data_IF_545806080511
#
_entry.id   IF_545806080511
#
_cell.length_a   1.000
_cell.length_b   1.000
_cell.length_c   1.000
_cell.angle_alpha   90.00
_cell.angle_beta   90.00
_cell.angle_gamma   90.00
#
_symmetry.space_group_name_H-M   'P 1'
#
loop_
_entity.id
_entity.type
_entity.pdbx_description
1 polymer ?
#
# COMPACT_ATOMS: atom_id res chain seq x y z
N UNK A 1 21.68 66.20 -27.66
CA UNK A 1 21.52 64.86 -25.88
C UNK A 1 21.76 63.95 -26.40
N UNK A 2 23.10 63.49 -26.33
CA UNK A 2 23.31 61.76 -26.53
C UNK A 2 22.66 60.37 -25.80
N UNK A 3 22.22 59.74 -26.45
CA UNK A 3 21.92 58.30 -26.25
C UNK A 3 22.92 57.69 -25.97
N UNK A 4 23.55 57.10 -24.68
CA UNK A 4 24.53 56.47 -24.55
C UNK A 4 24.19 54.87 -24.25
N UNK A 5 24.47 53.90 -25.44
CA UNK A 5 24.27 52.81 -25.54
C UNK A 5 25.00 51.83 -24.71
N UNK A 6 24.45 51.31 -23.81
CA UNK A 6 26.37 50.38 -22.86
C UNK A 6 25.61 48.96 -23.31
N UNK A 7 26.57 48.13 -23.68
CA UNK A 7 27.09 46.74 -24.56
C UNK A 7 26.43 45.63 -23.18
N UNK A 8 25.69 44.87 -23.69
CA UNK A 8 25.11 43.84 -22.98
C UNK A 8 26.78 42.61 -22.71
N UNK A 9 27.49 42.92 -23.24
CA UNK A 9 28.67 42.03 -23.02
C UNK A 9 29.45 42.81 -21.50
N UNK A 10 29.44 44.39 -21.06
CA UNK A 10 29.89 44.89 -20.08
C UNK A 10 29.11 44.28 -18.87
N UNK A 11 27.86 43.53 -18.90
CA UNK A 11 27.65 43.28 -17.76
C UNK A 11 27.22 41.88 -17.23
N UNK A 12 27.78 41.50 -18.42
CA UNK A 12 28.15 39.59 -18.08
C UNK A 12 29.75 39.32 -17.22
N UNK A 13 30.61 40.38 -17.57
CA UNK A 13 31.95 40.13 -17.06
C UNK A 13 32.28 40.56 -15.50
N UNK A 14 30.82 41.44 -14.85
CA UNK A 14 31.00 41.57 -13.63
C UNK A 14 30.29 41.11 -12.60
N UNK A 15 30.00 39.66 -12.84
CA UNK A 15 29.82 38.71 -11.98
C UNK A 15 30.08 37.07 -11.95
N UNK A 16 31.52 37.34 -12.29
CA UNK A 16 32.56 35.82 -12.24
C UNK A 16 33.84 35.97 -11.55
N UNK A 17 33.41 37.41 -10.56
CA UNK A 17 34.93 38.22 -10.44
C UNK A 17 35.28 37.54 -8.42
N UNK A 18 33.91 36.40 -8.12
CA UNK A 18 33.86 36.63 -6.60
C UNK A 18 34.33 34.96 -6.27
N UNK A 19 35.04 33.96 -7.29
CA UNK A 19 36.22 32.62 -6.23
C UNK A 19 37.60 33.25 -5.89
N UNK A 20 37.91 33.80 -5.05
CA UNK A 20 39.54 33.78 -4.80
C UNK A 20 39.20 32.53 -4.01
N UNK A 21 40.35 31.85 -4.72
CA UNK A 21 40.73 31.01 -3.82
C UNK A 21 42.13 31.66 -2.75
N UNK A 22 42.02 31.72 -1.72
CA UNK A 22 43.01 31.90 -0.34
C UNK A 22 44.17 31.15 -0.73
N UNK A 23 45.12 31.21 -1.46
CA UNK A 23 46.38 30.80 -0.83
C UNK A 23 47.00 30.86 0.77
N UNK A 24 46.84 29.74 1.22
CA UNK A 24 47.36 29.43 2.59
C UNK A 24 48.95 29.50 2.59
N UNK A 25 49.60 30.14 3.26
CA UNK A 25 51.10 29.70 3.22
C UNK A 25 51.88 28.53 3.68
N UNK A 26 52.35 28.42 3.32
CA UNK A 26 53.62 27.20 3.65
C UNK A 26 54.63 27.38 4.83
N UNK A 27 54.06 26.19 5.71
CA UNK A 27 54.95 25.85 6.79
C UNK A 27 55.64 24.96 6.30
N UNK A 28 57.15 25.08 6.37
CA UNK A 28 58.11 23.88 5.90
C UNK A 28 58.30 22.98 6.74
N UNK A 29 58.43 21.73 6.89
CA UNK A 29 59.09 20.96 7.86
C UNK A 29 57.95 19.55 8.22
N UNK A 30 57.67 18.43 7.79
CA UNK A 30 57.32 17.47 8.13
C UNK A 30 57.17 16.55 7.06
N UNK A 31 57.45 14.92 6.89
CA UNK A 31 57.74 14.08 6.04
C UNK A 31 56.07 13.68 6.02
N UNK A 32 55.87 13.68 4.67
CA UNK A 32 54.67 13.33 3.88
C UNK A 32 54.17 11.54 4.90
N UNK A 33 52.72 12.00 5.32
CA UNK A 33 52.21 10.48 5.57
C UNK A 33 52.33 9.91 4.33
N UNK A 34 52.54 8.41 3.49
CA UNK A 34 52.25 7.79 2.57
C UNK A 34 50.68 8.40 2.14
N UNK A 35 50.41 8.99 0.94
CA UNK A 35 49.16 9.07 0.45
C UNK A 35 48.59 7.72 0.09
N UNK A 36 48.22 6.93 0.81
CA UNK A 36 46.98 6.03 0.81
C UNK A 36 46.39 6.61 -0.82
N UNK A 37 46.30 5.82 -2.01
CA UNK A 37 45.19 6.16 -3.18
C UNK A 37 43.89 6.91 -2.76
N UNK A 38 43.52 7.79 -3.00
CA UNK A 38 42.29 8.23 -2.72
C UNK A 38 41.00 7.32 -3.01
N UNK A 39 41.89 6.65 -4.68
CA UNK A 39 40.95 6.14 -5.03
C UNK A 39 40.61 4.62 -3.84
N UNK A 40 41.62 3.94 -3.49
CA UNK A 40 41.50 2.78 -2.60
C UNK A 40 40.71 3.23 -1.26
N UNK A 41 40.55 4.22 -0.95
CA UNK A 41 39.49 4.84 0.33
C UNK A 41 37.94 4.64 -0.22
N UNK A 42 37.98 5.23 -1.39
CA UNK A 42 36.35 4.79 -2.16
C UNK A 42 35.88 3.59 -2.73
N UNK A 43 37.32 2.35 -3.30
CA UNK A 43 36.60 1.05 -3.49
C UNK A 43 36.37 0.18 -2.21
N UNK A 44 37.08 0.84 -0.86
CA UNK A 44 37.17 -0.25 0.29
C UNK A 44 36.12 0.82 1.37
N UNK A 45 35.72 1.78 1.02
CA UNK A 45 34.49 2.42 1.59
C UNK A 45 33.81 1.33 1.74
N UNK A 46 33.29 0.60 3.02
CA UNK A 46 32.23 -0.13 3.04
C UNK A 46 30.80 0.14 2.56
N UNK A 47 30.56 -0.63 1.18
CA UNK A 47 29.42 -0.04 0.62
C UNK A 47 28.10 0.87 1.42
N UNK A 48 28.27 2.02 1.25
CA UNK A 48 26.84 2.46 2.36
C UNK A 48 25.57 1.67 1.73
N UNK A 49 24.89 0.77 2.98
CA UNK A 49 23.57 -0.20 2.58
C UNK A 49 22.49 1.39 1.97
N UNK A 50 22.45 0.48 1.03
CA UNK A 50 21.41 1.38 0.44
C UNK A 50 20.05 1.79 1.08
N UNK A 51 19.80 2.86 1.36
CA UNK A 51 18.54 3.47 1.99
C UNK A 51 17.69 2.49 2.06
N UNK A 52 17.56 1.82 1.01
CA UNK A 52 16.33 1.38 0.71
C UNK A 52 16.28 0.09 1.29
N UNK A 53 17.26 -0.65 1.20
CA UNK A 53 17.34 -2.06 1.53
C UNK A 53 17.30 -2.01 3.35
N UNK A 54 18.10 -0.82 4.01
CA UNK A 54 18.03 -0.83 5.75
C UNK A 54 16.75 -0.97 6.14
N UNK A 55 16.04 0.63 5.26
CA UNK A 55 14.45 0.28 5.41
C UNK A 55 13.89 -0.68 5.63
N UNK A 56 14.21 -2.00 4.61
CA UNK A 56 13.35 -2.80 4.14
C UNK A 56 13.73 -3.92 5.87
N UNK A 57 14.71 -3.92 5.63
CA UNK A 57 15.26 -4.88 6.84
C UNK A 57 14.72 -4.34 8.16
N UNK A 58 15.00 -3.10 8.90
CA UNK A 58 14.67 -2.73 10.05
C UNK A 58 13.60 -2.24 10.03
N UNK A 59 12.61 -1.55 9.25
CA UNK A 59 11.46 -1.36 9.71
C UNK A 59 10.38 -1.95 8.56
N UNK A 60 10.11 -2.04 7.67
CA UNK A 60 8.98 -2.61 6.70
C UNK A 60 8.81 -4.46 7.05
N UNK A 61 9.95 -5.15 6.68
CA UNK A 61 9.57 -6.20 6.80
C UNK A 61 9.10 -6.77 8.22
N UNK A 62 9.79 -6.25 9.30
CA UNK A 62 9.49 -6.54 10.83
C UNK A 62 7.90 -6.77 10.56
N UNK A 63 7.78 -5.07 10.20
CA UNK A 63 6.00 -4.82 10.77
C UNK A 63 5.50 -5.68 9.77
N UNK A 64 5.38 -5.80 8.68
CA UNK A 64 4.85 -6.82 7.95
C UNK A 64 4.66 -8.50 8.10
N UNK A 65 5.69 -8.76 8.97
CA UNK A 65 5.66 -10.07 9.53
C UNK A 65 4.66 -10.22 10.95
N UNK A 66 4.87 -9.37 12.02
CA UNK A 66 4.08 -8.81 12.70
C UNK A 66 2.72 -8.90 12.76
N UNK A 67 2.29 -8.56 11.44
CA UNK A 67 1.22 -8.22 11.02
C UNK A 67 -0.21 -9.98 10.40
N UNK A 68 -1.15 -9.70 11.33
CA UNK A 68 -1.84 -11.04 11.15
C UNK A 68 -3.03 -11.44 10.42
N UNK A 69 -3.57 -9.87 9.87
CA UNK A 69 -4.65 -9.85 9.38
C UNK A 69 -4.17 -9.16 8.22
N UNK A 70 -4.69 -9.46 6.89
CA UNK A 70 -4.84 -8.92 5.80
C UNK A 70 -6.19 -7.26 5.80
N UNK A 71 -5.91 -6.11 6.00
CA UNK A 71 -6.50 -5.40 5.95
C UNK A 71 -6.36 -4.31 4.80
N UNK A 72 -7.49 -4.49 4.00
CA UNK A 72 -8.24 -3.96 2.99
C UNK A 72 -9.42 -2.67 3.38
N UNK A 73 -9.01 -1.86 2.52
CA UNK A 73 -10.23 -0.79 2.11
C UNK A 73 -11.29 -1.17 1.30
N UNK A 74 -12.24 -0.83 1.93
CA UNK A 74 -13.35 -0.95 1.55
C UNK A 74 -14.71 0.05 0.56
N UNK A 75 -15.13 -0.28 -0.29
CA UNK A 75 -15.56 0.84 -1.28
C UNK A 75 -16.81 1.71 -0.38
N UNK A 76 -17.60 0.98 0.33
CA UNK A 76 -18.75 1.85 1.44
C UNK A 76 -17.90 2.33 2.58
N UNK A 77 -16.51 2.53 2.93
CA UNK A 77 -16.24 3.31 3.58
C UNK A 77 -16.68 4.55 3.71
N UNK A 78 -16.66 5.72 4.55
CA UNK A 78 -17.38 6.87 4.60
C UNK A 78 -16.33 7.88 4.14
N UNK A 79 -15.48 7.30 3.81
CA UNK A 79 -14.02 8.77 3.84
C UNK A 79 -14.64 8.66 2.03
N UNK A 80 -15.05 8.15 1.60
CA UNK A 80 -15.63 8.36 0.08
C UNK A 80 -16.36 8.97 -0.23
N UNK A 81 -17.81 9.90 0.45
CA UNK A 81 -18.40 10.14 0.60
C UNK A 81 -18.16 11.73 0.39
N UNK A 82 -16.60 11.81 0.20
CA UNK A 82 -16.66 13.56 0.27
C UNK A 82 -16.81 13.69 -1.40
N UNK A 83 -15.47 11.81 -2.18
CA UNK A 83 -15.41 11.77 -3.38
C UNK A 83 -16.67 11.79 -4.19
N UNK A 84 -17.65 11.66 -3.56
CA UNK A 84 -19.03 11.20 -4.74
C UNK A 84 -19.20 12.54 -4.43
N UNK A 85 -19.70 13.47 -3.38
CA UNK A 85 -20.09 14.92 -3.40
C UNK A 85 -19.77 15.68 -4.41
N UNK A 86 -18.25 16.00 -4.72
CA UNK A 86 -17.05 16.68 -5.59
C UNK A 86 -18.18 16.26 -6.72
N UNK A 87 -17.99 14.65 -7.35
CA UNK A 87 -17.97 13.99 -8.10
C UNK A 87 -19.80 14.36 -9.50
N UNK A 88 -20.30 14.30 -7.66
CA UNK A 88 -22.12 14.55 -8.49
C UNK A 88 -22.50 16.31 -8.87
N UNK A 89 -21.51 16.76 -7.90
CA UNK A 89 -21.61 18.34 -7.67
C UNK A 89 -20.94 18.81 -9.26
N UNK A 90 -20.19 18.00 -9.82
CA UNK A 90 -19.58 18.61 -11.29
C UNK A 90 -20.14 18.04 -12.14
N UNK A 91 -20.96 17.41 -12.32
CA UNK A 91 -22.09 16.34 -13.05
C UNK A 91 -20.99 15.77 -14.01
N UNK A 92 -20.56 14.77 -13.18
CA UNK A 92 -19.31 14.08 -14.54
C UNK A 92 -19.70 12.81 -14.83
N UNK A 93 -19.45 12.07 -15.85
CA UNK A 93 -20.12 11.38 -16.35
C UNK A 93 -18.73 9.46 -16.39
N UNK A 94 -19.32 8.70 -16.38
CA UNK A 94 -18.68 7.56 -16.75
C UNK A 94 -17.71 6.98 -15.69
N UNK A 95 -17.10 6.40 -15.70
CA UNK A 95 -16.46 5.48 -14.40
C UNK A 95 -14.89 5.75 -13.78
N UNK A 96 -14.84 7.19 -13.84
CA UNK A 96 -13.93 7.42 -13.19
C UNK A 96 -13.72 8.11 -11.52
N UNK A 97 -15.22 8.25 -11.24
CA UNK A 97 -15.32 7.41 -9.28
C UNK A 97 -15.13 6.25 -8.94
N UNK A 98 -15.52 5.46 -9.80
CA UNK A 98 -15.98 3.13 -9.63
C UNK A 98 -14.47 3.01 -9.34
N UNK A 99 -13.09 3.77 -10.49
CA UNK A 99 -12.44 3.36 -10.74
C UNK A 99 -11.20 4.07 -9.51
N UNK A 100 -11.56 5.06 -9.31
CA UNK A 100 -10.54 5.89 -8.23
C UNK A 100 -10.96 5.46 -6.88
N UNK A 101 -12.02 5.01 -6.62
CA UNK A 101 -12.36 4.08 -5.45
C UNK A 101 -12.08 2.88 -5.60
N UNK A 102 -11.93 2.44 -6.57
CA UNK A 102 -11.24 0.77 -6.91
C UNK A 102 -9.88 1.09 -6.60
N UNK A 103 -9.27 1.85 -7.38
CA UNK A 103 -7.63 2.10 -6.93
C UNK A 103 -7.37 2.04 -5.67
N UNK A 104 -7.65 2.52 -4.89
CA UNK A 104 -7.80 3.12 -3.45
C UNK A 104 -8.28 1.87 -2.32
N UNK A 105 -9.07 1.12 -2.76
CA UNK A 105 -9.78 -0.28 -2.25
C UNK A 105 -8.63 -1.38 -2.17
N UNK A 106 -7.31 -0.99 -2.34
CA UNK A 106 -5.89 -2.08 -1.29
C UNK A 106 -5.47 -2.25 -0.66
N UNK A 107 -4.74 -3.41 -0.14
CA UNK A 107 -4.53 -3.92 0.98
C UNK A 107 -3.25 -2.99 1.82
N UNK A 108 -4.00 -2.39 3.40
CA UNK A 108 -3.12 -1.48 4.04
C UNK A 108 -1.83 -1.84 4.34
N UNK A 109 -1.55 -3.54 4.25
CA UNK A 109 -0.28 -3.48 5.14
C UNK A 109 0.79 -3.22 3.82
N UNK A 110 0.47 -3.21 2.75
CA UNK A 110 1.51 -3.15 1.70
C UNK A 110 1.73 -1.75 1.10
N UNK A 111 2.79 -1.28 0.66
CA UNK A 111 3.11 -0.26 0.23
C UNK A 111 2.38 0.67 -0.52
N UNK A 112 2.09 2.07 -0.20
CA UNK A 112 1.41 2.69 -1.57
C UNK A 112 2.20 2.93 -2.86
N UNK A 113 1.06 3.15 -3.73
CA UNK A 113 2.02 3.82 -4.96
C UNK A 113 0.91 5.19 -5.19
N UNK A 114 1.97 6.02 -5.40
CA UNK A 114 1.50 7.31 -5.72
C UNK A 114 1.67 7.87 -6.70
N UNK A 115 0.49 8.13 -7.99
CA UNK A 115 1.27 8.99 -8.78
C UNK A 115 0.67 9.98 -9.05
N UNK A 116 0.94 10.99 -10.10
CA UNK A 116 0.29 12.41 -9.93
C UNK A 116 -1.39 12.62 -10.17
N UNK A 117 -2.07 12.01 -11.04
CA UNK A 117 -3.16 11.94 -11.24
C UNK A 117 -4.01 11.04 -12.18
N UNK A 118 -5.28 10.86 -12.32
CA UNK A 118 -5.73 10.13 -13.13
C UNK A 118 -5.95 9.94 -14.87
N UNK A 119 -5.43 9.04 -15.32
CA UNK A 119 -5.26 8.69 -16.99
C UNK A 119 -6.43 9.38 -17.42
N UNK A 120 -5.84 9.75 -18.68
CA UNK A 120 -7.28 10.32 -19.92
C UNK A 120 -8.67 9.20 -19.58
N UNK A 121 -8.34 7.68 -19.27
CA UNK A 121 -9.06 6.95 -19.85
C UNK A 121 -9.83 6.64 -18.53
N UNK A 122 -9.87 7.90 -17.53
CA UNK A 122 -10.70 7.12 -16.10
C UNK A 122 -11.84 6.73 -16.33
N UNK A 123 -12.49 7.42 -17.40
CA UNK A 123 -13.87 7.25 -17.75
C UNK A 123 -14.44 5.94 -17.97
N UNK A 124 -13.62 5.06 -19.02
CA UNK A 124 -13.81 3.68 -19.39
C UNK A 124 -13.76 2.59 -18.01
N UNK A 125 -14.59 1.49 -18.07
CA UNK A 125 -14.47 0.50 -17.30
C UNK A 125 -13.18 0.43 -17.19
N UNK A 126 -13.27 -0.48 -15.68
CA UNK A 126 -11.75 -1.02 -15.20
C UNK A 126 -10.94 -1.59 -16.08
N UNK A 127 -11.00 -2.66 -16.78
CA UNK A 127 -10.42 -3.23 -17.69
C UNK A 127 -9.79 -2.23 -18.40
N UNK A 128 -10.66 -1.71 -19.44
CA UNK A 128 -10.24 -0.87 -20.65
C UNK A 128 -9.79 0.41 -20.48
N UNK A 129 -9.80 0.66 -19.07
CA UNK A 129 -8.83 1.90 -18.28
C UNK A 129 -7.60 1.57 -18.50
N UNK A 130 -7.62 0.55 -17.26
CA UNK A 130 -5.98 -0.32 -17.55
C UNK A 130 -5.30 -0.67 -18.64
N UNK A 131 -5.88 -1.04 -19.28
CA UNK A 131 -5.73 -1.98 -20.79
C UNK A 131 -5.09 -0.69 -21.85
N UNK A 132 -5.75 0.53 -21.77
CA UNK A 132 -5.79 2.04 -22.45
C UNK A 132 -4.57 2.74 -21.73
N UNK A 133 -4.48 2.70 -20.31
CA UNK A 133 -3.74 3.52 -19.34
C UNK A 133 -2.04 3.10 -19.28
N UNK A 134 -1.16 3.21 -19.99
CA UNK A 134 -0.04 2.94 -20.39
C UNK A 134 0.88 2.70 -18.86
N UNK A 135 0.83 3.53 -17.65
CA UNK A 135 1.34 3.91 -16.94
C UNK A 135 0.86 2.32 -16.36
N UNK A 136 -0.92 2.55 -15.93
CA UNK A 136 -1.45 0.89 -14.73
C UNK A 136 -1.22 -0.20 -15.72
N UNK A 137 -1.45 -0.09 -16.82
CA UNK A 137 -1.01 -1.53 -17.65
C UNK A 137 0.44 -2.15 -17.28
N UNK A 138 1.76 -1.12 -17.27
CA UNK A 138 2.64 -1.42 -16.79
C UNK A 138 3.14 -1.79 -15.03
N UNK A 139 2.69 -1.23 -14.25
CA UNK A 139 2.11 -1.33 -13.01
C UNK A 139 1.39 -2.61 -13.23
N UNK A 140 0.62 -3.12 -13.98
CA UNK A 140 -0.10 -4.65 -13.73
C UNK A 140 0.43 -5.54 -14.11
N UNK A 141 1.38 -5.33 -14.99
CA UNK A 141 2.20 -6.30 -15.31
C UNK A 141 3.37 -6.72 -14.49
N UNK A 142 4.17 -5.64 -13.61
CA UNK A 142 4.87 -5.74 -13.07
C UNK A 142 4.40 -6.62 -11.34
N UNK A 143 3.27 -5.96 -10.94
CA UNK A 143 2.88 -6.78 -9.52
C UNK A 143 2.51 -8.48 -9.89
N UNK A 144 1.99 -8.38 -11.13
CA UNK A 144 1.69 -9.70 -11.90
C UNK A 144 2.48 -10.78 -11.91
N UNK A 145 3.63 -10.32 -12.01
CA UNK A 145 4.95 -11.14 -11.61
C UNK A 145 4.53 -12.28 -10.47
N UNK A 146 4.08 -11.29 -9.39
CA UNK A 146 4.39 -12.22 -8.15
C UNK A 146 3.26 -12.64 -8.04
N UNK A 147 2.14 -12.40 -8.60
CA UNK A 147 0.94 -12.49 -8.69
C UNK A 147 -0.21 -11.81 -7.69
N UNK A 148 0.45 -10.56 -7.43
CA UNK A 148 -0.44 -9.12 -7.28
C UNK A 148 -1.01 -8.50 -8.26
N UNK A 149 -1.85 -7.85 -8.38
CA UNK A 149 -3.25 -7.16 -8.74
C UNK A 149 -2.96 -5.74 -8.76
N UNK A 150 -3.65 -4.53 -9.59
CA UNK A 150 -3.59 -3.16 -8.95
C UNK A 150 -4.95 -3.19 -7.88
N UNK A 151 -5.65 -4.52 -7.71
CA UNK A 151 -6.53 -4.25 -6.86
C UNK A 151 -6.23 -4.52 -5.59
N UNK A 152 -5.09 -5.39 -5.60
CA UNK A 152 -4.05 -5.76 -4.15
C UNK A 152 -3.40 -4.73 -3.99
N UNK A 153 -2.88 -3.84 -4.41
CA UNK A 153 -1.92 -2.45 -4.37
C UNK A 153 -2.97 -1.01 -3.74
N UNK A 154 -3.05 0.12 -2.88
CA UNK A 154 -3.45 1.25 -3.00
C UNK A 154 -2.83 1.84 -3.89
N UNK A 155 -3.51 2.25 -5.02
CA UNK A 155 -2.93 3.66 -6.38
C UNK A 155 -3.47 4.74 -5.65
N UNK A 156 -2.60 5.69 -5.18
CA UNK A 156 -3.33 7.36 -4.82
C UNK A 156 -2.58 8.07 -5.90
N UNK A 157 -3.44 8.75 -6.83
CA UNK A 157 -3.01 10.11 -7.46
C UNK A 157 -3.40 11.01 -6.53
N UNK A 158 -1.74 12.30 -6.39
CA UNK A 158 -1.72 12.94 -5.94
C UNK A 158 -2.97 14.29 -6.10
N UNK A 159 -3.24 14.49 -7.06
CA UNK A 159 -4.53 15.25 -8.08
C UNK A 159 -5.51 14.44 -8.21
N UNK A 160 -6.32 14.10 -7.28
CA UNK A 160 -7.06 12.59 -7.49
C UNK A 160 -8.80 13.34 -8.34
N UNK A 161 -9.06 12.23 -9.00
CA UNK A 161 -10.22 13.00 -9.74
C UNK A 161 -10.51 13.77 -11.22
N UNK A 162 -9.05 14.53 -11.23
CA UNK A 162 -8.75 15.86 -11.78
C UNK A 162 -7.95 15.17 -13.45
N UNK A 163 -8.37 14.69 -14.68
CA UNK A 163 -7.45 14.31 -15.58
C UNK A 163 -6.76 15.49 -16.24
N UNK A 164 -5.88 15.62 -16.96
CA UNK A 164 -5.48 16.50 -17.95
C UNK A 164 -6.50 17.26 -18.46
N UNK A 165 -7.22 16.46 -19.11
CA UNK A 165 -8.31 17.15 -20.29
C UNK A 165 -9.52 18.18 -19.29
N UNK A 166 -9.77 17.68 -18.27
CA UNK A 166 -10.65 18.27 -16.93
C UNK A 166 -10.09 19.76 -16.50
N UNK A 167 -8.82 19.42 -16.60
CA UNK A 167 -7.96 20.53 -16.15
C UNK A 167 -7.80 21.91 -16.96
N UNK A 168 -7.61 21.26 -18.52
CA UNK A 168 -7.38 21.74 -19.85
C UNK A 168 -8.65 22.56 -20.07
N UNK A 169 -10.08 22.20 -19.61
CA UNK A 169 -11.07 22.89 -19.50
C UNK A 169 -11.30 23.80 -18.70
N UNK A 170 -10.59 24.61 -17.31
CA UNK A 170 -10.94 24.91 -16.39
C UNK A 170 -9.86 26.10 -16.71
N UNK A 171 -10.21 27.22 -15.95
CA UNK A 171 -9.31 28.61 -16.16
C UNK A 171 -8.17 28.74 -15.05
N UNK A 172 -7.70 28.92 -15.51
CA UNK A 172 -6.57 29.24 -14.20
C UNK A 172 -6.70 29.21 -12.61
N UNK A 173 -7.39 30.12 -12.67
CA UNK A 173 -7.91 30.46 -10.85
C UNK A 173 -9.06 29.15 -10.57
N UNK A 174 -9.66 28.79 -11.20
CA UNK A 174 -10.68 27.56 -11.05
C UNK A 174 -9.58 26.03 -10.48
N UNK A 175 -8.61 25.91 -11.62
CA UNK A 175 -7.44 25.06 -11.75
C UNK A 175 -6.74 25.08 -10.33
N UNK A 176 -6.12 25.80 -10.20
CA UNK A 176 -5.68 26.37 -8.71
C UNK A 176 -6.52 26.00 -7.77
N UNK A 177 -7.68 26.37 -7.40
CA UNK A 177 -8.58 25.67 -6.55
C UNK A 177 -8.75 24.47 -6.42
N UNK A 178 -9.26 24.17 -7.29
CA UNK A 178 -10.04 22.65 -7.62
C UNK A 178 -8.78 21.82 -7.36
N UNK A 179 -7.67 21.81 -7.97
CA UNK A 179 -6.12 21.22 -7.68
C UNK A 179 -6.12 20.90 -6.09
N UNK A 180 -6.03 21.63 -5.51
CA UNK A 180 -6.03 22.07 -3.97
C UNK A 180 -7.36 21.69 -2.99
N UNK A 181 -8.24 21.30 -3.57
CA UNK A 181 -9.47 20.71 -3.34
C UNK A 181 -9.22 19.19 -2.98
N UNK A 182 -9.31 19.03 -4.51
CA UNK A 182 -8.61 17.45 -4.90
C UNK A 182 -7.64 16.68 -3.64
N UNK A 183 -6.01 17.94 -3.80
CA UNK A 183 -5.41 17.58 -3.03
C UNK A 183 -6.05 17.15 -1.59
N UNK A 184 -6.39 17.73 -0.72
CA UNK A 184 -7.02 17.49 0.17
C UNK A 184 -7.87 15.83 0.54
N UNK A 185 -8.65 15.40 -0.34
CA UNK A 185 -8.63 14.26 -1.01
C UNK A 185 -7.54 13.02 -0.21
N UNK A 186 -6.55 13.87 -0.60
CA UNK A 186 -5.20 12.73 -0.82
C UNK A 186 -4.36 12.68 0.71
N UNK A 187 -4.61 13.74 1.26
CA UNK A 187 -4.15 14.06 2.39
C UNK A 187 -4.89 13.54 3.26
N UNK A 188 -5.96 13.70 3.18
CA UNK A 188 -7.00 12.94 4.20
C UNK A 188 -7.03 11.50 3.82
N UNK A 189 -7.11 11.18 2.93
CA UNK A 189 -6.73 9.52 2.59
C UNK A 189 -5.49 8.72 3.68
N UNK A 190 -4.44 9.60 3.32
CA UNK A 190 -3.40 9.09 3.83
C UNK A 190 -3.57 9.11 4.99
N UNK A 191 -3.87 9.97 5.84
CA UNK A 191 -4.33 10.12 7.58
C UNK A 191 -5.27 9.74 8.13
N UNK A 192 -6.21 9.09 7.23
CA UNK A 192 -7.72 8.17 7.57
C UNK A 192 -7.65 6.62 7.98
N UNK A 193 -6.63 6.18 6.62
CA UNK A 193 -6.10 4.77 6.92
C UNK A 193 -4.49 4.30 7.18
N UNK A 194 -4.07 5.35 7.53
CA UNK A 194 -2.27 5.46 7.99
C UNK A 194 -1.80 5.04 7.04
N UNK A 195 -1.50 5.67 6.08
CA UNK A 195 -0.28 4.92 4.92
C UNK A 195 1.02 5.59 5.47
N UNK A 196 1.75 4.67 5.60
CA UNK A 196 2.63 4.26 5.87
C UNK A 196 3.83 4.35 5.36
N UNK A 197 3.52 3.78 4.46
CA UNK A 197 4.51 3.62 3.02
C UNK A 197 4.23 3.74 2.05
N UNK A 198 5.19 4.20 0.93
CA UNK A 198 3.80 4.67 -0.04
C UNK A 198 5.46 4.80 -1.20
N UNK A 199 5.50 3.83 -2.49
CA UNK A 199 6.59 4.91 -3.58
C UNK A 199 5.60 6.14 -4.49
N UNK A 200 6.88 6.96 -4.17
CA UNK A 200 6.55 8.16 -5.07
C UNK A 200 6.84 7.94 -6.63
N UNK A 201 5.76 7.61 -7.75
CA UNK A 201 5.79 7.48 -9.17
C UNK A 201 5.37 8.76 -9.68
N UNK A 202 5.96 10.33 -9.14
CA UNK A 202 4.79 11.23 -9.47
C UNK A 202 6.46 12.18 -9.62
N UNK A 203 6.63 12.85 -10.47
CA UNK A 203 8.05 13.94 -10.63
C UNK A 203 7.60 14.89 -11.40
N UNK A 204 6.49 15.41 -11.04
CA UNK A 204 6.01 16.60 -11.38
C UNK A 204 5.10 17.15 -9.93
N UNK A 205 5.61 17.78 -9.21
CA UNK A 205 5.61 18.57 -8.23
C UNK A 205 6.64 19.91 -7.91
N UNK A 206 7.59 19.92 -8.95
CA UNK A 206 8.50 21.49 -8.99
C UNK A 206 7.25 22.87 -9.23
N UNK A 207 7.33 23.82 -8.81
CA UNK A 207 6.54 24.91 -8.27
C UNK A 207 6.36 25.90 -9.80
N UNK A 208 7.13 25.54 -10.86
CA UNK A 208 6.98 25.26 -12.53
C UNK A 208 6.38 24.65 -13.23
N UNK A 209 5.70 23.29 -13.06
CA UNK A 209 5.33 22.80 -13.64
C UNK A 209 3.96 23.92 -14.01
N UNK A 210 4.07 24.65 -15.41
CA UNK A 210 2.82 25.32 -15.41
C UNK A 210 1.17 24.94 -15.93
N UNK A 211 1.11 23.53 -16.23
CA UNK A 211 -0.09 22.62 -16.22
C UNK A 211 -0.67 22.46 -14.80
N UNK A 212 0.13 22.15 -14.27
CA UNK A 212 -0.91 21.97 -12.81
C UNK A 212 -1.02 22.71 -11.77
N UNK A 213 -1.04 23.77 -11.76
CA UNK A 213 -0.75 25.53 -11.02
C UNK A 213 0.29 24.72 -9.73
N UNK A 214 0.50 25.95 -8.80
CA UNK A 214 1.18 25.70 -7.76
C UNK A 214 -0.20 24.71 -6.82
N UNK A 215 0.24 23.60 -6.71
CA UNK A 215 -0.33 22.95 -5.19
C UNK A 215 0.26 23.53 -4.13
N UNK A 216 -0.41 25.07 -3.35
CA UNK A 216 0.15 25.26 -2.08
C UNK A 216 0.03 24.27 -0.77
N UNK A 217 0.32 23.62 -1.10
CA UNK A 217 0.43 22.62 0.16
C UNK A 217 1.77 22.14 0.01
N UNK A 218 2.66 22.83 1.40
CA UNK A 218 3.80 21.74 1.80
C UNK A 218 4.46 20.37 1.66
N UNK A 219 3.40 19.63 2.06
CA UNK A 219 3.31 18.25 1.88
C UNK A 219 3.54 17.87 0.44
N UNK A 220 2.63 18.31 -0.43
CA UNK A 220 2.90 17.63 -1.65
C UNK A 220 4.55 18.30 -2.42
N UNK A 221 4.98 19.04 -2.25
CA UNK A 221 6.61 19.38 -2.04
C UNK A 221 7.32 17.86 -1.61
N UNK A 222 6.89 17.00 0.05
CA UNK A 222 7.73 16.07 0.19
C UNK A 222 7.33 15.05 -0.39
N UNK A 223 6.38 14.54 -1.52
CA UNK A 223 6.06 13.69 -2.17
C UNK A 223 6.40 13.61 -3.69
N UNK A 224 7.38 14.45 -3.67
CA UNK A 224 7.90 14.83 -4.87
C UNK A 224 8.85 13.23 -5.19
N UNK A 225 9.20 12.64 -6.50
CA UNK A 225 10.46 12.13 -6.50
C UNK A 225 10.86 12.15 -7.84
N UNK A 226 11.96 11.60 -8.45
CA UNK A 226 13.23 11.89 -9.37
C UNK A 226 14.00 10.28 -10.05
N UNK A 227 14.14 10.80 -10.83
CA UNK A 227 14.81 9.48 -11.56
C UNK A 227 16.09 9.29 -10.79
N UNK A 228 16.93 10.47 -10.64
CA UNK A 228 18.09 10.18 -9.79
C UNK A 228 17.69 9.78 -8.17
N UNK A 229 16.89 9.82 -7.60
CA UNK A 229 16.43 9.05 -6.70
C UNK A 229 15.98 7.65 -6.57
N UNK A 230 15.50 7.42 -7.56
CA UNK A 230 14.81 6.48 -7.82
C UNK A 230 16.20 5.55 -8.00
N UNK A 231 17.37 5.81 -9.03
CA UNK A 231 18.65 5.15 -9.11
C UNK A 231 19.51 4.72 -7.58
N UNK A 232 19.25 5.49 -6.84
CA UNK A 232 20.36 5.74 -5.76
C UNK A 232 19.06 4.45 -4.89
N UNK A 233 17.87 4.51 -4.63
CA UNK A 233 16.89 3.48 -3.72
C UNK A 233 16.68 4.98 -2.32
N UNK A 234 16.37 5.92 -2.76
CA UNK A 234 16.36 6.66 -1.73
C UNK A 234 15.23 6.61 -0.89
N UNK A 235 15.28 6.18 0.48
CA UNK A 235 13.99 7.02 0.84
C UNK A 235 13.67 8.17 2.37
N UNK A 236 12.93 8.78 1.58
CA UNK A 236 12.61 10.26 2.24
C UNK A 236 11.33 9.62 3.72
N UNK A 237 11.84 10.90 4.46
CA UNK A 237 10.95 10.63 5.64
C UNK A 237 10.32 11.66 5.58
N UNK A 238 8.87 11.69 5.16
CA UNK A 238 7.78 12.91 5.40
C UNK A 238 6.95 12.98 6.45
N UNK A 239 6.54 14.23 7.32
CA UNK A 239 6.10 14.26 7.69
C UNK A 239 4.55 15.35 7.59
N UNK A 240 3.49 13.93 8.23
CA UNK A 240 2.22 14.86 8.08
C UNK A 240 1.61 15.18 9.45
N UNK A 241 1.70 16.17 10.08
CA UNK A 241 1.17 16.40 11.40
C UNK A 241 1.82 15.71 12.64
N UNK A 242 1.16 14.43 13.57
CA UNK A 242 1.55 13.64 14.32
C UNK A 242 1.91 12.61 13.66
N UNK A 243 2.41 12.60 12.34
CA UNK A 243 2.62 11.21 11.73
C UNK A 243 3.62 11.44 10.73
N UNK A 244 4.51 9.91 10.92
CA UNK A 244 5.77 9.77 9.61
C UNK A 244 5.45 8.96 9.23
N UNK A 245 5.40 9.43 7.69
CA UNK A 245 5.87 8.63 6.60
C UNK A 245 6.87 8.29 5.54
N UNK A 246 7.25 7.18 4.89
CA UNK A 246 8.30 6.46 4.03
C UNK A 246 7.77 6.78 3.16
N UNK A 247 8.80 7.43 1.99
CA UNK A 247 8.37 7.77 0.35
C UNK A 247 9.40 7.32 -0.31
N UNK A 248 9.43 5.73 -0.50
CA UNK A 248 10.18 5.32 -1.60
C UNK A 248 10.55 6.16 -2.59
N UNK A 249 11.26 6.53 -2.74
CA UNK A 249 11.82 7.33 -4.63
C UNK A 249 11.72 6.93 -5.77
N UNK A 250 10.16 6.61 -6.50
CA UNK A 250 10.43 6.14 -8.29
C UNK A 250 9.91 7.55 -9.03
N UNK A 251 10.33 6.77 -10.24
CA UNK A 251 9.39 8.11 -11.03
C UNK A 251 8.51 7.30 -11.88
N UNK A 252 7.72 7.99 -12.62
CA UNK A 252 6.38 8.00 -13.60
C UNK A 252 6.85 7.13 -14.64
N UNK A 253 5.93 5.82 -14.68
CA UNK A 253 6.29 5.04 -15.62
C UNK A 253 6.67 5.48 -17.00
N UNK A 254 5.58 6.61 -16.93
CA UNK A 254 5.71 7.44 -19.00
C UNK A 254 6.86 7.41 -19.24
N UNK A 255 7.99 7.70 -17.78
CA UNK A 255 9.61 8.25 -18.65
C UNK A 255 9.97 7.00 -19.20
N UNK A 256 9.85 5.95 -19.02
CA UNK A 256 10.23 4.71 -19.87
C UNK A 256 9.79 4.79 -21.44
N UNK A 257 8.00 4.68 -21.48
CA UNK A 257 7.55 5.20 -22.35
C UNK A 257 8.02 5.96 -23.49
N UNK A 258 8.56 7.61 -23.09
CA UNK A 258 9.16 8.28 -23.96
C UNK A 258 10.19 8.67 -24.02
N UNK A 259 11.39 7.70 -23.52
CA UNK A 259 12.80 7.36 -23.72
C UNK A 259 12.65 6.99 -25.28
N UNK A 260 13.35 7.48 -26.29
CA UNK A 260 13.41 6.89 -27.24
C UNK A 260 14.32 6.17 -27.53
N UNK A 261 15.80 6.55 -26.69
CA UNK A 261 17.46 5.73 -26.43
C UNK A 261 16.66 3.96 -25.99
N UNK A 262 17.04 2.98 -26.77
CA UNK A 262 16.88 1.61 -26.19
C UNK A 262 17.47 1.66 -24.92
N UNK A 263 18.63 1.82 -24.76
CA UNK A 263 19.72 1.54 -23.36
C UNK A 263 18.92 2.16 -22.68
N UNK A 264 19.07 3.47 -22.35
CA UNK A 264 18.34 4.43 -21.72
C UNK A 264 16.95 3.83 -21.37
N UNK A 265 15.76 3.44 -22.05
CA UNK A 265 15.09 3.19 -21.93
C UNK A 265 14.67 1.74 -20.80
N UNK A 266 15.52 0.64 -21.45
CA UNK A 266 16.05 -0.64 -21.19
C UNK A 266 16.55 -0.35 -18.93
N UNK A 267 17.43 0.32 -19.04
CA UNK A 267 18.00 0.86 -17.98
C UNK A 267 17.06 1.54 -16.81
N UNK A 268 16.08 2.73 -17.36
CA UNK A 268 15.12 3.35 -16.87
C UNK A 268 14.15 2.15 -16.42
N UNK A 269 13.74 1.15 -17.08
CA UNK A 269 12.68 0.08 -16.95
C UNK A 269 13.28 -0.79 -15.67
N UNK A 270 14.41 -1.48 -16.34
CA UNK A 270 14.90 -2.27 -15.12
C UNK A 270 15.38 -1.41 -13.70
N UNK A 271 15.54 0.00 -13.50
CA UNK A 271 15.52 0.81 -12.43
C UNK A 271 13.94 0.61 -11.67
N UNK A 272 13.53 0.76 -12.61
CA UNK A 272 11.78 0.74 -11.48
C UNK A 272 11.18 -0.53 -11.26
N UNK A 273 11.54 -1.40 -12.50
CA UNK A 273 11.14 -2.78 -11.71
C UNK A 273 12.06 -3.58 -10.76
N UNK A 274 13.35 -3.30 -10.35
CA UNK A 274 14.10 -3.57 -9.32
C UNK A 274 13.53 -2.77 -8.16
N UNK A 275 13.02 -1.86 -8.12
CA UNK A 275 12.66 -1.14 -7.38
C UNK A 275 11.13 -1.91 -6.62
N UNK A 276 10.19 -1.95 -7.70
CA UNK A 276 8.72 -2.81 -7.89
C UNK A 276 9.06 -4.45 -6.82
N UNK A 277 9.86 -4.79 -7.53
CA UNK A 277 10.38 -6.45 -6.98
C UNK A 277 10.83 -6.14 -5.57
N UNK A 278 11.78 -5.24 -5.40
CA UNK A 278 12.37 -5.47 -4.22
C UNK A 278 11.34 -5.16 -3.16
N UNK A 279 10.34 -4.38 -3.39
CA UNK A 279 8.85 -3.49 -2.59
C UNK A 279 8.12 -4.93 -1.84
N UNK A 280 7.63 -5.24 -3.44
CA UNK A 280 6.33 -5.78 -3.57
C UNK A 280 6.39 -7.63 -3.82
N UNK A 281 7.88 -8.30 -3.99
CA UNK A 281 7.75 -9.62 -3.95
C UNK A 281 7.47 -9.73 -2.33
N UNK A 282 8.42 -9.40 -0.95
CA UNK A 282 7.98 -9.96 0.23
C UNK A 282 6.74 -9.43 0.81
N UNK A 283 5.58 -8.33 -0.14
CA UNK A 283 3.95 -8.25 0.19
C UNK A 283 3.56 -9.68 -0.20
N UNK A 284 4.25 -10.47 -1.94
CA UNK A 284 3.47 -10.99 -1.74
C UNK A 284 3.72 -12.64 -1.43
N UNK A 285 4.68 -13.11 -0.91
CA UNK A 285 5.28 -13.84 0.04
C UNK A 285 4.04 -14.18 1.27
N UNK A 286 4.67 -12.61 1.54
CA UNK A 286 3.46 -12.73 2.88
C UNK A 286 1.99 -13.13 2.35
N UNK A 287 1.50 -12.63 1.61
CA UNK A 287 0.18 -12.50 1.47
C UNK A 287 0.02 -14.06 1.24
N UNK A 288 0.92 -14.77 0.30
CA UNK A 288 0.41 -16.51 -0.01
C UNK A 288 0.82 -17.05 1.59
N UNK A 289 1.64 -16.78 2.14
CA UNK A 289 1.83 -17.50 3.35
C UNK A 289 0.57 -17.61 4.59
N UNK A 290 -0.16 -16.02 4.07
CA UNK A 290 -1.31 -16.15 4.85
C UNK A 290 -2.28 -16.57 4.70
N UNK A 291 -2.71 -16.94 3.35
CA UNK A 291 -3.60 -17.74 2.88
C UNK A 291 -3.14 -19.13 3.04
N UNK A 292 -1.71 -19.46 3.09
CA UNK A 292 -1.99 -21.05 3.09
C UNK A 292 -2.31 -21.02 4.18
N UNK A 293 -1.62 -20.53 5.89
CA UNK A 293 -2.12 -20.51 6.85
C UNK A 293 -3.64 -20.29 7.85
N UNK A 294 -4.50 -19.32 6.62
CA UNK A 294 -5.67 -19.62 6.74
C UNK A 294 -6.77 -20.75 6.20
N UNK A 295 -6.16 -21.38 4.85
CA UNK A 295 -6.55 -22.72 4.60
C UNK A 295 -6.74 -23.92 5.53
N UNK A 296 -5.26 -23.77 5.86
CA UNK A 296 -5.05 -25.25 6.80
C UNK A 296 -6.00 -25.34 8.15
N UNK A 297 -5.83 -23.84 8.93
CA UNK A 297 -6.81 -23.71 9.88
C UNK A 297 -8.47 -24.04 9.76
N UNK A 298 -8.45 -23.34 8.70
CA UNK A 298 -10.02 -23.61 8.30
C UNK A 298 -10.37 -25.05 8.03
N UNK A 299 -9.65 -26.20 7.18
CA UNK A 299 -9.39 -27.39 7.08
C UNK A 299 -9.54 -28.03 8.15
N UNK A 300 -8.72 -27.48 8.85
CA UNK A 300 -8.52 -28.08 10.74
C UNK A 300 -10.33 -28.14 11.19
N UNK A 301 -10.74 -26.83 11.18
CA UNK A 301 -11.84 -26.56 11.67
C UNK A 301 -13.03 -27.08 11.28
N UNK A 302 -12.99 -27.21 10.18
CA UNK A 302 -13.93 -28.60 9.35
C UNK A 302 -13.73 -29.71 9.98
N UNK A 303 -12.47 -30.64 9.91
CA UNK A 303 -12.51 -31.75 10.44
C UNK A 303 -12.60 -31.73 11.71
N UNK A 304 -12.80 -30.66 12.28
CA UNK A 304 -12.71 -31.11 13.70
C UNK A 304 -14.18 -31.03 14.18
N UNK A 305 -15.15 -30.03 13.27
CA UNK A 305 -16.60 -29.63 13.88
C UNK A 305 -17.23 -31.41 13.05
N UNK A 306 -16.40 -31.52 11.91
CA UNK A 306 -17.12 -33.32 11.83
C UNK A 306 -16.68 -34.07 12.84
N UNK A 307 -15.65 -34.21 13.31
CA UNK A 307 -15.49 -35.49 14.33
C UNK A 307 -16.53 -34.93 15.49
N UNK A 308 -16.66 -33.86 15.91
CA UNK A 308 -17.75 -33.38 16.85
C UNK A 308 -19.05 -33.90 16.43
N UNK A 309 -19.56 -33.77 15.13
CA UNK A 309 -21.11 -34.16 14.49
C UNK A 309 -21.03 -35.60 15.21
N UNK A 310 -19.81 -36.52 14.43
CA UNK A 310 -19.17 -37.83 14.25
C UNK A 310 -20.02 -38.55 15.79
N UNK A 311 -19.28 -37.81 16.51
CA UNK A 311 -19.22 -37.97 18.62
C UNK A 311 -20.61 -37.61 18.84
N UNK A 312 -21.70 -36.41 18.43
CA UNK A 312 -22.43 -36.42 19.02
C UNK A 312 -23.58 -37.81 18.06
N UNK A 313 -23.80 -38.10 16.41
CA UNK A 313 -24.55 -39.18 16.35
C UNK A 313 -24.03 -40.27 16.82
N UNK A 314 -22.90 -40.96 17.00
CA UNK A 314 -22.85 -42.08 17.95
C UNK A 314 -23.23 -41.55 19.62
N UNK A 315 -22.89 -40.79 20.05
CA UNK A 315 -24.03 -40.75 21.33
C UNK A 315 -25.18 -40.68 21.09
N UNK A 316 -25.69 -40.32 20.65
CA UNK A 316 -27.57 -40.55 20.21
C UNK A 316 -27.63 -42.07 19.74
N UNK A 317 -27.05 -42.25 19.03
CA UNK A 317 -27.61 -44.27 19.06
C UNK A 317 -27.45 -44.87 19.88
N UNK A 318 -25.89 -44.79 20.82
CA UNK A 318 -25.85 -44.95 22.11
C UNK A 318 -27.31 -45.19 23.21
N UNK A 319 -27.67 -44.15 23.00
CA UNK A 319 -29.14 -43.18 24.02
C UNK A 319 -30.28 -44.36 23.13
N UNK A 320 -30.21 -44.18 22.30
CA UNK A 320 -31.21 -45.23 21.63
C UNK A 320 -31.41 -46.84 21.57
N UNK A 321 -30.13 -47.19 21.72
CA UNK A 321 -29.76 -48.78 22.25
C UNK A 321 -30.20 -48.67 23.14
N UNK A 322 -29.73 -47.87 24.27
CA UNK A 322 -29.89 -48.12 25.82
C UNK A 322 -31.64 -47.81 26.40
N UNK A 323 -31.90 -47.20 25.37
CA UNK A 323 -33.52 -46.73 26.03
C UNK A 323 -34.13 -48.33 25.24
N UNK A 324 -33.69 -49.15 24.50
CA UNK A 324 -34.32 -49.91 23.58
C UNK A 324 -34.15 -50.98 24.35
N UNK A 325 -33.12 -50.89 25.25
CA UNK A 325 -32.76 -52.68 26.05
C UNK A 325 -33.34 -52.02 27.34
N UNK A 326 -33.65 -50.87 27.75
CA UNK A 326 -34.57 -50.87 28.98
C UNK A 326 -35.96 -50.93 28.49
N UNK A 327 -36.70 -50.70 27.91
CA UNK A 327 -37.78 -51.27 27.55
C UNK A 327 -37.68 -52.68 27.41
N UNK A 328 -37.14 -53.15 26.82
CA UNK A 328 -37.08 -54.90 26.49
C UNK A 328 -36.64 -55.58 27.87
N UNK A 329 -36.03 -54.97 28.87
CA UNK A 329 -36.06 -55.41 30.52
C UNK A 329 -37.13 -55.29 31.02
N UNK A 330 -37.75 -53.91 30.77
CA UNK A 330 -39.32 -54.31 31.33
C UNK A 330 -40.02 -55.22 30.96
N UNK A 331 -40.61 -55.32 29.68
CA UNK A 331 -41.31 -56.29 28.69
C UNK A 331 -40.84 -57.47 29.94
N UNK A 332 -39.65 -58.40 30.28
CA UNK A 332 -39.38 -59.48 30.41
C UNK A 332 -39.54 -59.23 31.97
N UNK A 333 -40.10 -58.61 32.47
CA UNK A 333 -39.98 -58.52 34.02
C UNK A 333 -39.01 -58.43 35.00
N UNK A 334 -37.77 -57.92 34.21
CA UNK A 334 -36.39 -57.69 34.75
C UNK A 334 -35.71 -56.22 34.88
N UNK A 335 -37.05 -55.12 34.30
CA UNK A 335 -37.17 -54.04 34.94
C UNK A 335 -37.81 -53.13 35.45
N UNK A 336 -37.59 -52.76 36.28
CA UNK A 336 -38.81 -52.00 37.06
C UNK A 336 -39.48 -50.79 36.14
N UNK A 337 -40.63 -50.39 36.12
CA UNK A 337 -41.29 -49.74 35.53
C UNK A 337 -41.70 -48.25 36.34
N UNK A 338 -40.92 -48.21 37.48
CA UNK A 338 -41.32 -47.05 38.17
C UNK A 338 -41.53 -45.59 37.74
N UNK A 339 -42.36 -45.22 37.37
CA UNK A 339 -42.64 -43.85 37.05
C UNK A 339 -42.04 -42.91 38.02
N UNK A 340 -41.30 -42.23 38.01
CA UNK A 340 -41.35 -40.98 38.29
C UNK A 340 -40.33 -40.34 39.88
N UNK A 341 -39.28 -41.59 40.38
CA UNK A 341 -39.02 -41.23 41.58
C UNK A 341 -37.21 -41.74 41.45
N UNK A 342 -36.49 -40.42 41.38
CA UNK A 342 -35.08 -40.04 41.68
C UNK A 342 -34.23 -40.70 41.85
N UNK A 343 -33.93 -41.90 41.53
CA UNK A 343 -32.89 -43.26 41.39
C UNK A 343 -33.41 -43.97 39.95
N UNK A 344 -32.30 -44.00 39.09
CA UNK A 344 -32.36 -44.58 38.08
C UNK A 344 -32.51 -43.55 36.55
N UNK A 345 -32.14 -42.08 36.77
CA UNK A 345 -31.71 -41.48 35.80
C UNK A 345 -30.28 -41.84 35.86
N UNK A 346 -29.36 -42.61 34.85
CA UNK A 346 -28.11 -43.00 35.12
C UNK A 346 -27.47 -41.33 35.52
N UNK A 347 -26.47 -41.30 35.91
CA UNK A 347 -26.16 -40.22 36.37
C UNK A 347 -24.78 -39.25 35.08
N UNK A 348 -24.83 -39.81 34.57
CA UNK A 348 -24.44 -39.52 32.81
C UNK A 348 -25.38 -38.40 32.26
N UNK A 349 -26.61 -39.14 32.58
CA UNK A 349 -27.71 -38.47 31.92
C UNK A 349 -27.81 -36.72 32.15
N UNK A 350 -27.75 -36.73 33.72
CA UNK A 350 -27.33 -35.49 34.30
C UNK A 350 -26.23 -34.49 33.82
N UNK A 351 -24.86 -35.39 33.68
CA UNK A 351 -23.52 -34.91 33.25
C UNK A 351 -23.54 -34.08 31.79
N UNK A 352 -24.77 -34.66 31.32
CA UNK A 352 -24.52 -34.30 29.66
C UNK A 352 -24.99 -33.50 29.14
N UNK A 353 -26.56 -33.16 30.37
CA UNK A 353 -27.14 -31.79 30.23
C UNK A 353 -26.29 -30.97 30.78
N UNK A 354 -25.32 -30.70 31.46
CA UNK A 354 -24.92 -30.11 31.77
C UNK A 354 -23.40 -29.37 30.60
N UNK A 355 -22.83 -30.40 30.53
CA UNK A 355 -21.96 -30.18 29.48
C UNK A 355 -22.36 -29.57 27.57
N UNK A 356 -23.90 -30.21 27.46
CA UNK A 356 -24.55 -29.35 26.76
C UNK A 356 -24.27 -27.79 26.62
N UNK A 357 -24.86 -27.40 27.60
CA UNK A 357 -25.26 -26.29 28.37
C UNK A 357 -23.78 -25.38 28.23
N UNK A 358 -22.80 -26.32 28.56
CA UNK A 358 -21.07 -25.46 28.90
C UNK A 358 -20.63 -25.48 27.18
N UNK A 359 -21.02 -26.33 26.43
CA UNK A 359 -20.25 -26.27 24.69
C UNK A 359 -20.82 -25.43 23.45
N UNK A 360 -22.10 -24.93 24.08
CA UNK A 360 -23.26 -23.82 23.21
C UNK A 360 -22.68 -22.86 23.95
N UNK A 361 -22.06 -21.90 23.03
CA UNK A 361 -21.81 -20.17 23.25
C UNK A 361 -22.99 -20.03 23.51
N UNK A 362 -23.06 -19.04 24.68
CA UNK A 362 -24.32 -18.03 25.19
C UNK A 362 -24.68 -17.60 24.11
N UNK A 363 -25.94 -17.60 24.33
CA UNK A 363 -26.28 -16.34 23.16
C UNK A 363 -25.36 -14.78 23.07
N UNK A 364 -25.33 -15.01 21.83
CA UNK A 364 -24.48 -13.75 21.78
C UNK A 364 -25.17 -12.28 22.19
N UNK A 365 -24.85 -11.83 23.07
CA UNK A 365 -25.51 -10.68 23.49
C UNK A 365 -25.67 -9.82 22.67
N UNK A 366 -26.48 -9.29 21.67
CA UNK A 366 -26.32 -8.03 21.48
C UNK A 366 -26.51 -6.73 21.29
#
# INVERSE_FOLDING_TARGET
MAITTESLEDAIGRRLGTLSLRDETLLEGSTPPQAGNPSEELLNAPRQRNQLEVFLQDCFLPSLQTQRQLRRVTPDDPFFQRARDIWESRGWNGEGLSNYITLLCGILNFPAILLLNPSFWDFLPWDKMIQNSPTLAWIQEVLGRWGLSLRDIIVIDAVPLLTDQKMDAMDNTEREQFANEVFKLTVEFIRHFDVQVMISCQCATTPSHRRWGIVNDPFAAQLCSSVSGARRQDVATVYLQDRTLRVIQGFHPMHIRRTEDPDARSSLDGVLRGLFDTIFQPCADWQAQRHRERGECEETLHSAADEVRGAMVTFFNTIRAYRACQRQAIRLGTGSARRGNDFDVPQWQRDVSSIVSMLLPGPLSA
#
